data_IF_678714310740
#
_entry.id   IF_678714310740
#
_cell.length_a   1.000
_cell.length_b   1.000
_cell.length_c   1.000
_cell.angle_alpha   90.00
_cell.angle_beta   90.00
_cell.angle_gamma   90.00
#
_symmetry.space_group_name_H-M   'P 1'
#
loop_
_entity.id
_entity.type
_entity.pdbx_description
1 polymer ?
#
# COMPACT_ATOMS: atom_id res chain seq x y z
N UNK A 1 -19.94 -15.26 17.24
CA UNK A 1 -19.49 -13.85 17.20
C UNK A 1 -18.37 -14.28 16.97
N UNK A 2 -17.57 -13.39 16.33
CA UNK A 2 -15.93 -12.94 15.74
C UNK A 2 -15.23 -12.33 17.52
N UNK A 3 -14.01 -12.73 17.68
CA UNK A 3 -13.70 -12.26 18.70
C UNK A 3 -12.19 -10.79 17.78
N UNK A 4 -12.61 -10.83 16.79
CA UNK A 4 -11.60 -9.70 16.35
C UNK A 4 -12.68 -8.37 15.18
N UNK A 5 -12.60 -7.39 15.79
CA UNK A 5 -13.47 -6.09 15.48
C UNK A 5 -13.39 -5.40 14.43
N UNK A 6 -11.90 -5.42 14.49
CA UNK A 6 -11.06 -4.51 13.34
C UNK A 6 -9.52 -4.57 13.24
N UNK A 7 -8.85 -3.88 12.49
CA UNK A 7 -7.40 -3.63 12.65
C UNK A 7 -7.19 -2.31 12.85
N UNK A 8 -6.87 -2.56 14.08
CA UNK A 8 -6.00 -1.26 14.95
C UNK A 8 -4.53 -0.69 14.05
N UNK A 9 -4.29 -1.02 14.25
CA UNK A 9 -2.08 -1.00 13.39
C UNK A 9 -1.79 -2.49 13.25
N UNK A 10 -0.64 -2.16 12.47
CA UNK A 10 0.11 -3.04 12.33
C UNK A 10 1.76 -2.65 12.14
N UNK A 11 2.59 -3.38 12.06
CA UNK A 11 4.09 -2.70 12.31
C UNK A 11 4.54 -3.51 11.42
N UNK A 12 5.54 -1.94 10.33
CA UNK A 12 6.33 -2.27 9.18
C UNK A 12 8.05 -2.59 9.65
N UNK A 13 9.12 -3.67 9.18
CA UNK A 13 9.74 -2.89 9.39
C UNK A 13 10.47 -2.46 7.94
N UNK A 14 11.39 -1.57 8.10
CA UNK A 14 12.01 -0.73 6.75
C UNK A 14 13.18 -0.96 6.96
N UNK A 15 13.87 -0.94 6.14
CA UNK A 15 15.76 -0.45 6.01
C UNK A 15 16.27 0.91 6.20
N UNK A 16 15.10 2.16 5.70
CA UNK A 16 15.51 3.64 5.89
C UNK A 16 13.79 4.75 6.68
N UNK A 17 14.26 4.53 7.46
CA UNK A 17 13.01 5.42 8.17
C UNK A 17 12.59 6.76 7.70
N UNK A 18 13.54 7.93 7.25
CA UNK A 18 13.04 8.82 6.66
C UNK A 18 12.92 8.58 5.24
N UNK A 19 13.03 7.63 4.60
CA UNK A 19 12.69 7.25 2.78
C UNK A 19 11.05 6.57 3.44
N UNK A 20 11.13 5.77 4.09
CA UNK A 20 9.60 5.83 4.42
C UNK A 20 8.88 7.07 4.93
N UNK A 21 9.31 7.92 5.67
CA UNK A 21 8.79 8.57 5.88
C UNK A 21 7.97 9.83 4.74
N UNK A 22 9.16 10.18 3.93
CA UNK A 22 9.30 10.63 2.55
C UNK A 22 8.20 10.37 1.84
N UNK A 23 7.92 8.82 1.19
CA UNK A 23 7.16 8.47 0.92
C UNK A 23 5.73 8.27 1.48
N UNK A 24 5.37 7.73 2.75
CA UNK A 24 4.04 7.67 3.19
C UNK A 24 3.41 9.26 3.52
N UNK A 25 4.23 9.37 4.47
CA UNK A 25 3.88 10.95 4.42
C UNK A 25 3.64 12.55 3.61
N UNK A 26 5.19 12.29 2.98
CA UNK A 26 5.44 13.36 1.79
C UNK A 26 4.35 13.26 0.40
N UNK A 27 4.32 11.38 0.09
CA UNK A 27 3.63 11.40 -1.13
C UNK A 27 2.13 11.01 -1.26
N UNK A 28 2.29 9.83 -0.01
CA UNK A 28 0.70 9.55 -0.07
C UNK A 28 -0.16 9.88 1.14
N UNK A 29 0.42 11.64 1.54
CA UNK A 29 -0.20 12.14 2.79
C UNK A 29 -0.58 11.69 4.00
N UNK A 30 0.05 10.55 4.65
CA UNK A 30 -0.30 10.21 5.74
C UNK A 30 0.50 11.01 7.12
N UNK A 31 -0.04 10.94 7.96
CA UNK A 31 0.87 11.79 9.34
C UNK A 31 1.42 10.97 9.76
N UNK A 32 3.19 11.98 10.23
CA UNK A 32 4.07 11.26 10.70
C UNK A 32 3.53 11.41 12.58
N UNK A 33 3.69 10.80 13.47
CA UNK A 33 3.57 10.07 14.65
C UNK A 33 4.71 9.83 14.99
N UNK A 34 5.07 10.43 16.51
CA UNK A 34 5.85 10.20 17.61
C UNK A 34 5.14 9.85 18.75
N UNK A 35 5.65 8.48 19.26
CA UNK A 35 5.17 8.13 20.58
C UNK A 35 6.03 7.53 21.38
N UNK A 36 5.74 6.97 22.86
CA UNK A 36 6.51 6.42 23.96
C UNK A 36 7.93 7.22 23.41
N UNK A 37 9.00 5.95 23.68
CA UNK A 37 10.06 6.51 23.55
C UNK A 37 10.70 6.87 21.94
N UNK A 38 10.53 7.64 21.66
CA UNK A 38 10.70 8.21 20.48
C UNK A 38 10.42 7.12 19.14
N UNK A 39 9.42 6.74 19.50
CA UNK A 39 9.27 5.73 18.05
C UNK A 39 8.72 6.13 17.03
N UNK A 40 8.50 6.03 15.71
CA UNK A 40 7.61 6.51 14.48
C UNK A 40 6.42 5.65 14.35
N UNK A 41 5.76 5.98 13.93
CA UNK A 41 4.45 5.42 12.97
C UNK A 41 3.69 6.95 11.95
N UNK A 42 3.14 5.95 10.92
CA UNK A 42 2.42 6.63 9.91
C UNK A 42 0.94 6.57 10.55
N UNK A 43 -0.13 7.57 10.47
CA UNK A 43 -1.04 7.26 10.36
C UNK A 43 -2.06 7.68 8.91
N UNK A 44 -2.92 7.29 9.60
CA UNK A 44 -4.40 6.99 8.12
C UNK A 44 -5.89 6.69 8.51
N UNK A 45 -6.87 8.36 9.07
CA UNK A 45 -7.70 7.37 9.25
C UNK A 45 -7.81 7.13 10.55
N UNK A 46 -8.83 6.02 11.32
CA UNK A 46 -8.33 5.77 12.50
C UNK A 46 -7.39 4.67 13.00
N UNK A 47 -6.41 4.17 11.69
CA UNK A 47 -5.54 3.23 11.73
C UNK A 47 -4.25 4.17 11.56
N UNK A 48 -3.07 2.75 12.08
CA UNK A 48 -1.60 3.30 11.97
C UNK A 48 -0.89 2.33 11.52
N UNK A 49 0.52 2.70 11.19
CA UNK A 49 1.72 1.62 10.89
C UNK A 49 2.67 2.42 11.70
N UNK A 50 3.13 1.23 12.64
CA UNK A 50 5.03 1.71 13.67
C UNK A 50 5.63 1.11 12.53
N UNK A 51 6.71 1.90 12.64
CA UNK A 51 7.50 1.50 11.96
C UNK A 51 8.77 1.02 13.13
N UNK A 52 9.80 -0.35 12.40
CA UNK A 52 10.69 -0.69 13.14
C UNK A 52 11.84 -0.66 12.35
N UNK A 53 13.06 0.02 12.45
CA UNK A 53 14.18 -0.01 11.72
C UNK A 53 14.82 -1.49 11.90
N UNK A 54 15.10 -1.91 10.66
CA UNK A 54 15.87 -3.20 10.39
C UNK A 54 16.77 -3.49 11.42
N UNK A 55 17.09 -4.50 12.37
CA UNK A 55 18.11 -4.51 13.31
C UNK A 55 17.93 -3.43 14.19
N UNK A 56 16.77 -2.69 14.60
CA UNK A 56 16.39 -2.55 15.82
C UNK A 56 14.90 -2.55 15.85
N UNK A 57 14.50 -3.63 16.06
CA UNK A 57 13.07 -3.85 16.05
C UNK A 57 13.18 -3.93 17.76
N UNK A 58 11.63 -3.44 18.03
CA UNK A 58 11.53 -3.37 19.39
C UNK A 58 10.60 -4.75 19.92
N UNK A 59 11.22 -5.50 20.69
CA UNK A 59 10.33 -6.31 21.53
C UNK A 59 9.24 -6.52 22.27
N UNK A 60 8.30 -7.38 21.88
CA UNK A 60 8.23 -8.74 20.71
C UNK A 60 7.64 -7.75 19.60
N UNK A 61 8.43 -8.49 18.42
CA UNK A 61 7.92 -8.19 17.06
C UNK A 61 7.54 -9.47 16.54
N UNK A 62 7.42 -9.29 15.15
CA UNK A 62 7.40 -10.51 13.96
C UNK A 62 8.73 -11.49 14.12
N UNK A 63 8.64 -13.03 14.02
CA UNK A 63 9.44 -13.68 14.17
C UNK A 63 10.51 -13.65 13.24
N UNK A 64 10.25 -13.18 11.96
CA UNK A 64 10.55 -12.78 10.65
C UNK A 64 10.62 -11.66 10.02
N UNK A 65 10.71 -10.39 10.28
CA UNK A 65 10.91 -8.96 10.70
C UNK A 65 11.58 -8.41 9.17
N UNK A 66 11.41 -8.32 7.90
CA UNK A 66 11.81 -7.97 7.13
C UNK A 66 11.52 -6.76 6.45
N UNK A 67 12.32 -5.79 6.11
CA UNK A 67 11.49 -4.94 5.02
C UNK A 67 11.37 -5.20 2.99
N UNK A 68 10.26 -4.80 2.93
CA UNK A 68 9.76 -5.75 1.57
C UNK A 68 9.17 -6.87 1.35
N UNK A 69 8.26 -7.21 2.71
CA UNK A 69 7.51 -8.26 2.80
C UNK A 69 6.22 -8.11 3.06
N UNK A 70 5.88 -6.93 2.67
CA UNK A 70 4.40 -6.29 3.27
C UNK A 70 3.68 -6.13 1.58
N UNK A 71 2.66 -6.47 1.71
CA UNK A 71 1.42 -6.45 0.46
C UNK A 71 -0.06 -5.55 1.15
N UNK A 72 -0.06 -4.41 1.08
CA UNK A 72 -1.23 -3.64 1.70
C UNK A 72 -1.85 -2.80 0.37
N UNK A 73 -3.35 -2.75 0.87
CA UNK A 73 -4.19 -2.07 0.58
C UNK A 73 -4.93 -1.16 1.19
N UNK A 74 -4.71 0.16 0.81
CA UNK A 74 -5.33 1.17 1.33
C UNK A 74 -6.36 1.52 0.65
N UNK A 75 -7.43 2.30 1.52
CA UNK A 75 -8.26 2.86 0.61
C UNK A 75 -8.41 4.66 0.27
N UNK A 76 -8.78 5.13 -0.56
CA UNK A 76 -8.48 6.56 -1.00
C UNK A 76 -9.90 7.09 -1.28
N UNK A 77 -10.11 8.39 -0.92
CA UNK A 77 -11.49 8.89 -1.46
C UNK A 77 -10.83 9.93 -2.75
N UNK A 78 -9.76 9.81 -2.81
CA UNK A 78 -8.86 10.86 -4.31
C UNK A 78 -9.25 9.48 -5.37
N UNK A 79 -9.95 9.87 -6.90
CA UNK A 79 -10.20 9.25 -7.76
C UNK A 79 -8.84 8.74 -8.47
N UNK A 80 -8.97 7.57 -8.43
CA UNK A 80 -7.88 6.62 -8.95
C UNK A 80 -6.64 7.50 -10.24
N UNK A 81 -7.49 7.66 -11.18
CA UNK A 81 -7.02 8.88 -12.40
C UNK A 81 -6.26 9.72 -11.69
N UNK A 82 -6.88 10.69 -10.33
CA UNK A 82 -6.20 11.53 -10.14
C UNK A 82 -4.64 11.26 -9.36
N UNK A 83 -4.59 10.16 -8.47
CA UNK A 83 -3.61 9.21 -7.95
C UNK A 83 -2.63 9.46 -9.23
N UNK A 84 -2.93 8.45 -10.13
CA UNK A 84 -2.29 7.72 -11.03
C UNK A 84 -1.13 9.32 -11.72
N UNK A 85 -1.78 10.28 -12.00
CA UNK A 85 -1.04 11.65 -12.29
C UNK A 85 -0.02 12.00 -11.07
N UNK A 86 -0.53 11.92 -9.62
CA UNK A 86 0.21 12.28 -8.57
C UNK A 86 1.26 11.31 -8.71
N UNK A 87 1.02 10.26 -8.77
CA UNK A 87 2.37 9.20 -8.73
C UNK A 87 3.60 9.52 -9.60
N UNK A 88 2.89 10.19 -11.03
CA UNK A 88 3.63 10.06 -11.92
C UNK A 88 4.76 11.82 -12.02
N UNK A 89 4.01 12.59 -11.44
CA UNK A 89 4.59 13.75 -10.63
C UNK A 89 5.82 13.75 -9.85
N UNK A 90 5.68 12.77 -8.70
CA UNK A 90 6.46 12.58 -7.74
C UNK A 90 7.48 10.92 -8.15
N UNK A 91 7.65 10.66 -9.74
CA UNK A 91 8.07 9.82 -10.10
C UNK A 91 7.97 8.61 -9.82
N UNK A 92 7.16 7.92 -9.50
CA UNK A 92 6.80 6.83 -8.66
C UNK A 92 5.96 6.42 -9.78
N UNK A 93 6.32 5.16 -10.39
CA UNK A 93 5.59 4.25 -10.84
C UNK A 93 4.57 3.60 -10.69
N UNK A 94 3.50 3.79 -11.42
CA UNK A 94 2.44 2.39 -11.57
C UNK A 94 2.64 1.45 -11.76
N UNK A 95 2.95 0.23 -11.06
CA UNK A 95 3.52 -0.81 -11.55
C UNK A 95 2.02 -1.37 -12.48
N UNK A 96 0.88 -1.71 -12.26
CA UNK A 96 -0.16 -2.18 -12.34
C UNK A 96 -1.58 -1.37 -12.31
N UNK A 97 -2.55 -1.02 -12.85
CA UNK A 97 -3.78 -0.88 -13.04
C UNK A 97 -3.69 0.50 -13.58
N UNK A 98 -5.35 0.99 -13.80
CA UNK A 98 -6.57 0.95 -13.00
C UNK A 98 -6.91 -0.43 -13.61
N UNK A 99 -7.13 -1.08 -12.18
CA UNK A 99 -7.33 -2.78 -12.44
C UNK A 99 -8.60 -2.86 -11.32
N UNK A 100 -10.03 -3.83 -11.65
CA UNK A 100 -10.73 -4.28 -10.95
C UNK A 100 -10.44 -5.10 -9.84
N UNK A 101 -10.77 -4.91 -8.23
CA UNK A 101 -10.19 -6.04 -7.57
C UNK A 101 -11.86 -6.36 -6.67
N UNK A 102 -11.35 -7.75 -5.97
CA UNK A 102 -12.31 -8.34 -4.75
C UNK A 102 -11.77 -7.56 -3.36
N UNK A 103 -12.60 -6.45 -2.87
CA UNK A 103 -12.15 -6.19 -1.50
C UNK A 103 -12.70 -7.17 -0.40
N UNK A 104 -12.77 -6.39 1.07
CA UNK A 104 -13.16 -7.16 1.55
C UNK A 104 -14.73 -6.99 1.96
N UNK A 105 -15.08 -5.86 1.66
CA UNK A 105 -16.39 -5.15 1.78
C UNK A 105 -17.16 -4.90 0.36
N UNK A 106 -16.69 -5.32 -0.54
CA UNK A 106 -17.16 -4.95 -2.35
C UNK A 106 -16.13 -4.56 -3.44
N UNK A 107 -16.86 -4.45 -4.33
CA UNK A 107 -15.90 -4.00 -5.65
C UNK A 107 -14.89 -3.13 -5.24
N UNK A 108 -13.57 -2.62 -5.89
CA UNK A 108 -12.73 -1.73 -5.84
C UNK A 108 -11.92 -1.19 -7.32
N UNK A 109 -11.57 -0.41 -7.68
CA UNK A 109 -10.65 -0.03 -8.55
C UNK A 109 -9.42 0.23 -7.90
N UNK A 110 -8.16 -0.45 -8.43
CA UNK A 110 -7.18 -0.51 -7.85
C UNK A 110 -5.86 0.39 -8.68
N UNK A 111 -4.74 0.66 -8.21
CA UNK A 111 -3.86 0.88 -8.67
C UNK A 111 -2.64 0.43 -7.62
N UNK A 112 -1.51 0.46 -8.25
CA UNK A 112 -0.36 -0.81 -7.08
C UNK A 112 1.48 0.37 -7.63
N UNK A 113 1.85 0.48 -6.62
CA UNK A 113 2.51 0.89 -6.15
C UNK A 113 3.65 0.47 -5.70
N UNK A 114 4.65 0.75 -5.98
CA UNK A 114 6.10 -0.31 -4.58
C UNK A 114 6.74 1.38 -3.44
N UNK A 115 6.66 0.68 -2.38
CA UNK A 115 7.08 1.63 -1.26
C UNK A 115 9.02 1.68 -1.25
N UNK A 116 9.73 2.59 -0.83
CA UNK A 116 11.21 2.64 -0.41
C UNK A 116 11.26 1.12 -0.88
N UNK A 117 11.21 -0.05 0.49
CA UNK A 117 11.36 -0.62 0.44
C UNK A 117 11.12 -2.22 -0.50
N UNK A 118 10.25 -1.84 -1.32
CA UNK A 118 9.76 -2.67 -2.83
C UNK A 118 8.13 -3.29 -1.95
N UNK A 119 7.78 -3.44 -1.05
CA UNK A 119 6.52 -3.38 -0.32
C UNK A 119 5.23 -3.12 -1.68
N UNK A 120 4.57 -3.88 -1.39
CA UNK A 120 3.70 -4.02 -2.65
C UNK A 120 2.44 -2.85 -1.94
N UNK A 121 2.06 -1.74 -2.95
CA UNK A 121 0.87 -0.76 -2.16
C UNK A 121 -0.15 -0.72 -3.01
N UNK A 122 -1.37 -1.33 -2.60
CA UNK A 122 -2.25 -1.30 -3.46
C UNK A 122 -3.15 -0.01 -3.13
N UNK A 123 -3.73 1.25 -3.70
CA UNK A 123 -4.74 1.93 -3.37
C UNK A 123 -5.81 1.62 -4.11
N UNK A 124 -7.47 1.84 -3.38
CA UNK A 124 -8.14 1.80 -3.89
C UNK A 124 -9.13 2.31 -3.89
N UNK A 125 -10.11 2.49 -4.76
CA UNK A 125 -11.54 3.27 -4.47
C UNK A 125 -12.63 2.45 -4.67
N UNK A 126 -13.86 2.55 -3.32
CA UNK A 126 -15.03 1.53 -3.37
C UNK A 126 -15.66 2.01 -4.16
N UNK A 127 -16.50 0.71 -4.69
CA UNK A 127 -18.04 1.38 -5.68
C UNK A 127 -17.89 2.28 -6.65
N UNK A 128 -16.50 2.16 -7.47
CA UNK A 128 -16.96 2.51 -8.74
C UNK A 128 -17.73 1.69 -9.48
N UNK A 129 -19.32 2.57 -9.49
CA UNK A 129 -19.76 1.71 -10.94
C UNK A 129 -19.16 2.78 -12.06
N UNK A 130 -18.53 1.49 -12.40
CA UNK A 130 -18.04 2.18 -14.14
C UNK A 130 -19.29 2.73 -15.30
N UNK A 131 -19.98 3.64 -14.96
CA UNK A 131 -21.19 4.11 -16.23
C UNK A 131 -20.74 3.26 -16.81
N UNK A 132 -21.23 2.20 -17.93
CA UNK A 132 -21.03 1.99 -18.98
C UNK A 132 -21.23 3.07 -19.99
N UNK A 133 -20.16 3.96 -20.34
CA UNK A 133 -20.17 4.74 -21.11
C UNK A 133 -18.60 4.34 -22.03
N UNK A 134 -18.63 3.50 -23.14
CA UNK A 134 -17.37 3.72 -23.96
C UNK A 134 -16.00 2.98 -24.08
N UNK A 135 -15.90 2.26 -23.72
CA UNK A 135 -14.42 1.53 -23.58
C UNK A 135 -14.93 0.65 -25.44
N UNK A 136 -15.00 0.58 -26.55
CA UNK A 136 -14.59 -0.33 -27.41
C UNK A 136 -13.48 -0.68 -27.84
N UNK A 137 -13.54 -1.54 -27.62
CA UNK A 137 -12.48 -2.68 -28.29
C UNK A 137 -11.15 -2.73 -28.89
N UNK A 138 -10.21 -2.47 -27.86
CA UNK A 138 -8.78 -3.22 -28.58
C UNK A 138 -8.25 -4.18 -27.85
N UNK A 139 -8.40 -5.14 -28.84
CA UNK A 139 -7.82 -6.83 -28.72
C UNK A 139 -6.05 -6.34 -28.36
N UNK A 140 -5.75 -6.71 -28.21
CA UNK A 140 -4.23 -7.13 -28.13
C UNK A 140 -3.97 -8.31 -26.99
N UNK A 141 -2.96 -9.42 -27.11
CA UNK A 141 -3.21 -10.53 -26.80
C UNK A 141 -2.23 -10.56 -25.50
N UNK A 142 -2.18 -11.84 -24.54
CA UNK A 142 -1.81 -12.41 -23.38
C UNK A 142 -0.30 -12.11 -23.91
N UNK A 143 0.43 -12.32 -22.82
CA UNK A 143 1.68 -13.04 -22.45
C UNK A 143 2.44 -13.32 -21.36
N UNK A 144 2.06 -14.06 -21.17
CA UNK A 144 3.33 -14.99 -19.98
C UNK A 144 3.16 -14.22 -18.68
N UNK A 145 2.88 -14.94 -17.14
CA UNK A 145 3.06 -15.34 -15.81
C UNK A 145 5.03 -15.79 -16.15
N UNK A 146 5.84 -14.79 -16.20
CA UNK A 146 7.03 -15.14 -15.61
C UNK A 146 7.10 -15.53 -13.95
N UNK A 147 7.17 -16.95 -13.19
CA UNK A 147 7.59 -17.73 -12.14
C UNK A 147 8.48 -17.06 -11.77
N UNK A 148 8.61 -16.32 -10.32
CA UNK A 148 9.81 -15.58 -9.48
C UNK A 148 9.53 -16.64 -8.97
N UNK A 149 10.46 -17.77 -8.89
CA UNK A 149 10.81 -18.54 -7.40
C UNK A 149 11.93 -17.74 -7.19
N UNK A 150 12.09 -17.17 -5.84
CA UNK A 150 13.13 -16.71 -4.99
C UNK A 150 13.22 -17.83 -3.67
N UNK A 151 14.51 -18.53 -3.40
CA UNK A 151 13.93 -19.13 -2.44
C UNK A 151 14.46 -18.69 -0.95
N UNK A 152 13.93 -18.84 -0.13
CA UNK A 152 14.01 -18.28 1.12
C UNK A 152 15.41 -18.76 1.81
#
# INVERSE_FOLDING_TARGET
MPFLASLDHLVLTVSDLQKTLDFYCGVLGCEELTFGDKRKAIRFGDQKINLHVKGNEIVPHALCPAPGSADLCFLSTVPIAALAGHFKAHGIAVELGPVERTGATGNLLSIYVRDPDGNLIEIANRNVRLSKETFQSGKTEERSALCWQAEC
#
